data_IF_054575087473
#
_entry.id   IF_054575087473
#
_cell.length_a   1.000
_cell.length_b   1.000
_cell.length_c   1.000
_cell.angle_alpha   90.00
_cell.angle_beta   90.00
_cell.angle_gamma   90.00
#
_symmetry.space_group_name_H-M   'P 1'
#
loop_
_entity.id
_entity.type
_entity.pdbx_description
1 polymer ?
#
# COMPACT_ATOMS: atom_id res chain seq x y z
N UNK A 1 51.23 59.99 16.50
CA UNK A 1 50.18 59.33 17.18
C UNK A 1 48.99 59.39 16.62
N UNK A 2 48.44 58.33 15.96
CA UNK A 2 47.06 57.80 15.08
C UNK A 2 45.80 58.65 16.52
N UNK A 3 45.37 59.34 15.19
CA UNK A 3 43.28 58.41 14.50
C UNK A 3 43.30 58.96 13.63
N UNK A 4 42.68 58.24 13.02
CA UNK A 4 41.50 58.21 11.36
C UNK A 4 40.23 58.11 11.56
N UNK A 5 39.18 58.73 10.93
CA UNK A 5 37.60 58.50 10.94
C UNK A 5 36.88 60.05 11.22
N UNK A 6 35.79 59.99 10.23
CA UNK A 6 35.43 59.68 9.45
C UNK A 6 34.66 59.95 8.64
N UNK A 7 34.05 59.63 7.15
CA UNK A 7 33.31 59.82 6.16
C UNK A 7 31.88 60.32 5.98
N UNK A 8 31.15 61.29 5.51
CA UNK A 8 29.75 61.66 5.33
C UNK A 8 29.29 60.85 3.98
N UNK A 9 28.17 60.28 4.08
CA UNK A 9 27.02 60.82 3.18
C UNK A 9 25.96 60.37 3.57
N UNK A 10 24.84 61.31 3.36
CA UNK A 10 23.32 61.29 3.78
C UNK A 10 22.89 61.09 2.37
N UNK A 11 21.23 60.24 2.18
CA UNK A 11 19.89 61.01 1.92
C UNK A 11 18.86 59.51 1.63
N UNK A 12 17.75 60.35 2.57
CA UNK A 12 16.60 59.20 1.95
C UNK A 12 15.60 59.65 0.74
N UNK A 13 15.12 58.62 0.71
CA UNK A 13 14.02 59.30 -0.80
C UNK A 13 12.84 58.51 -0.56
N UNK A 14 11.52 58.77 -0.59
CA UNK A 14 10.34 58.58 -0.52
C UNK A 14 9.67 58.08 -2.03
N UNK A 15 9.18 57.06 -1.93
CA UNK A 15 7.64 57.10 -2.58
C UNK A 15 7.94 56.01 -3.93
N UNK A 16 7.14 55.10 -4.15
CA UNK A 16 6.12 54.27 -4.95
C UNK A 16 6.55 53.80 -6.33
N UNK A 17 5.41 52.60 -6.56
CA UNK A 17 5.19 51.41 -7.26
C UNK A 17 6.11 50.81 -7.89
N UNK A 18 5.62 49.54 -8.48
CA UNK A 18 5.82 48.28 -8.33
C UNK A 18 5.72 47.58 -10.10
N UNK A 19 6.57 46.85 -10.61
CA UNK A 19 6.23 45.49 -11.21
C UNK A 19 7.15 44.37 -10.67
N UNK A 20 5.84 43.38 -10.72
CA UNK A 20 6.28 42.29 -9.77
C UNK A 20 6.41 41.20 -11.47
N UNK A 21 7.37 40.42 -11.15
CA UNK A 21 7.84 39.22 -12.21
C UNK A 21 7.63 38.26 -11.33
N UNK A 22 6.50 37.11 -11.49
CA UNK A 22 6.54 36.45 -10.36
C UNK A 22 6.96 35.14 -11.35
N UNK A 23 8.02 34.76 -10.98
CA UNK A 23 8.29 33.10 -11.56
C UNK A 23 7.63 31.85 -10.84
N UNK A 24 7.06 31.62 -12.12
CA UNK A 24 6.05 30.43 -11.65
C UNK A 24 6.38 29.77 -10.82
N UNK A 25 6.08 29.36 -9.72
CA UNK A 25 6.39 27.92 -8.76
C UNK A 25 5.41 26.65 -9.72
N UNK A 26 6.38 25.64 -10.01
CA UNK A 26 5.96 24.74 -10.64
C UNK A 26 5.34 23.53 -9.59
N UNK A 27 4.12 23.97 -9.25
CA UNK A 27 3.07 22.89 -8.69
C UNK A 27 3.09 21.34 -8.97
N UNK A 28 4.19 20.57 -8.71
CA UNK A 28 4.26 19.30 -9.03
C UNK A 28 3.10 18.76 -7.53
N UNK A 29 1.90 18.57 -8.24
CA UNK A 29 0.87 17.97 -7.28
C UNK A 29 1.15 16.03 -7.55
N UNK A 30 2.14 16.19 -6.82
CA UNK A 30 2.38 14.87 -6.64
C UNK A 30 1.20 13.85 -6.02
N UNK A 31 0.84 13.25 -6.63
CA UNK A 31 -0.45 12.39 -5.68
C UNK A 31 -0.14 11.21 -5.13
N UNK A 32 -0.11 11.74 -3.57
CA UNK A 32 -0.04 10.41 -2.84
C UNK A 32 -0.97 9.31 -3.33
N UNK A 33 -0.90 8.34 -3.83
CA UNK A 33 -1.94 6.99 -4.01
C UNK A 33 -1.70 6.30 -2.51
N UNK A 34 -2.22 7.34 -1.77
CA UNK A 34 -3.00 6.03 -0.65
C UNK A 34 -2.85 4.47 -0.58
N UNK A 35 -1.89 3.85 -0.97
CA UNK A 35 -1.97 2.35 -0.80
C UNK A 35 -2.68 1.69 0.19
N UNK A 36 -3.76 1.04 -0.17
CA UNK A 36 -4.57 0.63 0.67
C UNK A 36 -4.55 -0.61 0.95
N UNK A 37 -3.98 -1.21 2.51
CA UNK A 37 -3.98 -2.44 2.55
C UNK A 37 -4.73 -3.44 3.56
N UNK A 38 -5.27 -4.36 2.97
CA UNK A 38 -5.75 -5.41 3.65
C UNK A 38 -4.68 -6.27 5.09
N UNK A 39 -5.11 -6.57 5.86
CA UNK A 39 -4.22 -7.86 6.65
C UNK A 39 -5.20 -9.28 7.39
N UNK A 40 -4.80 -10.00 6.71
CA UNK A 40 -5.46 -11.40 7.02
C UNK A 40 -4.82 -11.71 8.02
N UNK A 41 -5.74 -11.66 9.32
CA UNK A 41 -5.18 -12.45 10.62
C UNK A 41 -5.94 -13.31 11.52
N UNK A 42 -6.51 -14.06 9.84
CA UNK A 42 -6.92 -15.90 10.38
C UNK A 42 -8.47 -15.52 11.73
N UNK A 43 -9.09 -14.28 11.94
CA UNK A 43 -9.92 -14.17 13.14
C UNK A 43 -10.97 -14.24 11.94
N UNK A 44 -11.46 -15.41 12.36
CA UNK A 44 -12.67 -16.20 11.94
C UNK A 44 -13.74 -16.52 12.90
N UNK A 45 -14.99 -16.10 12.86
CA UNK A 45 -15.74 -16.73 14.04
C UNK A 45 -16.16 -18.23 13.46
N UNK A 46 -16.35 -18.97 14.56
CA UNK A 46 -16.73 -20.52 14.43
C UNK A 46 -15.70 -21.37 14.09
N UNK A 47 -14.36 -21.16 13.15
CA UNK A 47 -13.30 -21.97 13.20
C UNK A 47 -12.80 -22.72 14.28
N UNK A 48 -12.55 -23.49 13.88
CA UNK A 48 -11.86 -24.75 14.95
C UNK A 48 -10.72 -24.86 14.11
N UNK A 49 -9.56 -25.69 15.67
CA UNK A 49 -8.25 -25.69 15.06
C UNK A 49 -8.48 -27.24 14.05
N UNK A 50 -7.73 -27.46 13.18
CA UNK A 50 -7.84 -28.36 12.34
C UNK A 50 -8.74 -28.05 11.07
N UNK A 51 -9.75 -27.25 11.02
CA UNK A 51 -10.96 -26.85 10.11
C UNK A 51 -9.82 -26.41 8.89
N UNK A 52 -10.10 -26.78 7.73
CA UNK A 52 -9.15 -26.22 6.58
C UNK A 52 -10.10 -24.62 6.01
N UNK A 53 -9.42 -24.09 5.80
CA UNK A 53 -9.71 -22.54 4.77
C UNK A 53 -10.40 -22.71 3.51
N UNK A 54 -10.04 -23.99 3.01
CA UNK A 54 -10.66 -24.37 1.71
C UNK A 54 -12.39 -25.09 2.14
N UNK A 55 -12.86 -25.09 3.38
CA UNK A 55 -13.63 -25.77 3.44
C UNK A 55 -14.97 -24.70 3.27
N UNK A 56 -16.32 -25.44 2.61
CA UNK A 56 -17.35 -24.35 1.82
C UNK A 56 -17.83 -23.21 3.52
N UNK A 57 -17.61 -23.40 4.37
CA UNK A 57 -17.96 -22.81 5.64
C UNK A 57 -16.79 -21.17 5.58
N UNK A 58 -15.92 -21.68 5.45
CA UNK A 58 -14.75 -20.63 5.34
C UNK A 58 -14.19 -19.99 3.68
N UNK A 59 -14.97 -20.20 2.62
CA UNK A 59 -14.59 -20.14 1.62
C UNK A 59 -15.12 -18.53 1.50
N UNK A 60 -13.85 -18.37 0.55
CA UNK A 60 -13.76 -16.68 0.38
C UNK A 60 -13.47 -15.84 1.62
N UNK A 61 -12.80 -16.12 2.41
CA UNK A 61 -11.98 -15.45 3.47
C UNK A 61 -10.96 -14.96 2.77
N UNK A 62 -10.79 -13.79 3.17
CA UNK A 62 -9.86 -12.79 2.19
C UNK A 62 -9.45 -11.74 0.72
N UNK A 63 -10.91 -12.86 0.31
CA UNK A 63 -11.51 -12.19 -1.51
C UNK A 63 -12.06 -11.03 -0.74
N UNK A 64 -12.02 -10.03 -2.08
CA UNK A 64 -12.77 -8.99 -2.48
C UNK A 64 -13.27 -7.95 -1.04
N UNK A 65 -12.08 -8.07 -0.06
CA UNK A 65 -12.52 -7.25 1.07
C UNK A 65 -12.83 -5.86 0.88
N UNK A 66 -13.95 -5.73 1.18
CA UNK A 66 -14.85 -3.97 1.22
C UNK A 66 -15.56 -3.88 2.72
N UNK A 67 -14.88 -4.54 3.84
CA UNK A 67 -15.07 -3.96 5.10
C UNK A 67 -14.12 -4.73 6.11
N UNK A 68 -13.66 -4.24 6.85
CA UNK A 68 -13.16 -5.33 7.46
C UNK A 68 -13.41 -6.03 9.02
N UNK A 69 -14.88 -6.12 8.43
CA UNK A 69 -15.42 -7.25 9.10
C UNK A 69 -16.62 -7.44 7.91
N UNK A 70 -16.92 -9.01 7.77
CA UNK A 70 -17.47 -9.43 6.61
C UNK A 70 -18.18 -10.67 6.95
N UNK A 71 -19.22 -10.47 7.50
CA UNK A 71 -19.81 -11.71 8.13
C UNK A 71 -19.48 -12.58 9.43
N UNK A 72 -18.46 -13.68 9.00
CA UNK A 72 -17.63 -14.19 10.24
C UNK A 72 -16.15 -13.74 10.05
N UNK A 73 -16.20 -13.01 9.19
CA UNK A 73 -14.49 -12.75 8.99
C UNK A 73 -13.86 -11.67 9.16
N UNK A 74 -12.46 -11.43 10.21
CA UNK A 74 -12.36 -10.22 10.38
C UNK A 74 -10.83 -9.74 10.09
N UNK A 75 -10.83 -8.89 9.33
CA UNK A 75 -9.28 -8.34 9.18
C UNK A 75 -8.46 -6.81 9.70
N UNK A 76 -7.35 -7.07 9.69
CA UNK A 76 -6.82 -6.00 10.25
C UNK A 76 -6.87 -4.79 8.95
N UNK A 77 -6.66 -3.84 9.96
CA UNK A 77 -7.37 -2.19 8.87
C UNK A 77 -6.00 -1.43 8.42
N UNK A 78 -4.80 -2.51 8.94
CA UNK A 78 -3.17 -1.47 8.36
C UNK A 78 -2.79 -1.42 7.16
N UNK A 79 -3.99 -0.85 6.25
CA UNK A 79 -4.00 0.07 5.19
C UNK A 79 -4.91 0.07 4.36
N UNK A 80 -6.36 -0.97 4.39
CA UNK A 80 -7.76 -0.52 3.41
C UNK A 80 -8.50 -1.75 3.23
N UNK A 81 -9.10 -1.58 2.19
CA UNK A 81 -9.79 -2.44 1.42
C UNK A 81 -9.04 -3.08 0.03
N UNK A 82 -9.23 -3.84 0.13
CA UNK A 82 -8.65 -5.16 -1.50
C UNK A 82 -10.02 -5.45 -2.31
N UNK A 83 -11.15 -4.71 -2.77
CA UNK A 83 -12.31 -5.32 -3.87
C UNK A 83 -11.57 -5.47 -4.95
N UNK A 84 -10.63 -6.15 -5.23
CA UNK A 84 -10.32 -6.38 -6.72
C UNK A 84 -8.88 -7.07 -6.27
N UNK A 85 -9.10 -8.28 -5.35
CA UNK A 85 -8.18 -8.96 -5.01
C UNK A 85 -8.80 -10.50 -4.31
N UNK A 86 -8.11 -11.01 -5.36
CA UNK A 86 -8.70 -12.48 -4.57
C UNK A 86 -7.89 -13.47 -3.52
N UNK A 87 -7.67 -14.21 -2.94
CA UNK A 87 -6.79 -15.06 -1.84
C UNK A 87 -7.32 -16.48 -2.47
N UNK A 88 -6.33 -17.30 -2.74
CA UNK A 88 -5.96 -18.68 -2.95
C UNK A 88 -5.49 -19.23 -2.16
N UNK A 89 -5.68 -20.39 -1.34
CA UNK A 89 -5.10 -21.17 -0.38
C UNK A 89 -5.03 -22.21 -0.87
N UNK A 90 -3.49 -22.85 -0.45
CA UNK A 90 -3.37 -24.50 -1.30
C UNK A 90 -4.08 -25.39 -0.44
N UNK A 91 -5.12 -26.21 -1.44
CA UNK A 91 -6.74 -26.77 -1.51
C UNK A 91 -6.67 -27.09 0.44
N UNK A 92 -6.96 -28.57 0.03
CA UNK A 92 -7.73 -28.89 1.88
C UNK A 92 -6.75 -29.03 2.57
N UNK A 93 -5.10 -29.09 2.71
CA UNK A 93 -4.14 -29.32 3.46
C UNK A 93 -3.90 -27.73 4.06
N UNK A 94 -4.56 -26.66 3.49
CA UNK A 94 -3.91 -25.84 4.89
C UNK A 94 -4.97 -25.22 5.97
N UNK A 95 -4.95 -25.74 7.26
CA UNK A 95 -5.16 -25.67 8.56
C UNK A 95 -5.43 -24.71 9.02
N UNK A 96 -6.24 -24.47 9.99
CA UNK A 96 -5.77 -23.47 10.73
C UNK A 96 -5.62 -23.85 12.43
N UNK A 97 -5.10 -22.99 13.07
CA UNK A 97 -4.60 -23.19 14.26
C UNK A 97 -4.54 -21.83 15.62
N UNK A 98 -5.36 -21.99 16.35
CA UNK A 98 -5.31 -21.06 17.32
C UNK A 98 -4.23 -20.34 18.37
N UNK A 99 -3.37 -21.11 18.82
CA UNK A 99 -2.48 -20.68 19.97
C UNK A 99 -0.89 -21.38 19.75
N UNK A 100 0.07 -21.07 20.42
CA UNK A 100 1.47 -21.95 20.61
C UNK A 100 2.12 -21.51 19.53
N UNK A 101 1.90 -20.88 18.49
CA UNK A 101 2.89 -20.45 17.24
C UNK A 101 3.71 -19.17 17.42
N UNK A 102 4.63 -19.29 18.68
CA UNK A 102 5.04 -18.14 18.87
C UNK A 102 4.35 -17.43 19.72
N UNK A 103 4.60 -16.15 19.80
CA UNK A 103 3.46 -15.26 19.64
C UNK A 103 2.58 -14.63 18.62
N UNK A 104 2.08 -15.54 18.11
CA UNK A 104 1.45 -15.29 16.99
C UNK A 104 -0.32 -16.40 17.15
N UNK A 105 -1.14 -16.08 16.91
CA UNK A 105 -2.79 -16.49 17.18
C UNK A 105 -3.39 -16.60 16.01
N UNK A 106 -4.08 -17.65 16.05
CA UNK A 106 -4.90 -17.88 14.96
C UNK A 106 -3.86 -17.73 13.72
N UNK A 107 -3.23 -18.67 13.04
CA UNK A 107 -2.35 -19.41 12.31
C UNK A 107 -2.74 -20.06 11.09
N UNK A 108 -2.51 -19.92 9.75
CA UNK A 108 -2.59 -20.72 9.27
C UNK A 108 -0.94 -21.88 9.10
N UNK A 109 -1.30 -23.04 8.68
CA UNK A 109 -0.49 -23.98 8.50
C UNK A 109 -0.64 -25.16 7.43
N UNK A 110 1.02 -25.68 6.86
CA UNK A 110 0.77 -26.85 6.32
C UNK A 110 0.25 -28.31 6.72
N UNK A 111 -0.67 -29.23 6.34
CA UNK A 111 -0.60 -29.98 6.96
C UNK A 111 0.30 -31.14 6.43
N UNK A 112 0.65 -32.22 8.20
CA UNK A 112 1.80 -33.09 7.69
C UNK A 112 1.78 -33.89 6.54
N UNK A 113 0.50 -34.41 6.42
CA UNK A 113 0.76 -36.02 5.49
C UNK A 113 0.62 -35.25 4.19
N UNK A 114 0.70 -33.65 4.22
CA UNK A 114 -0.26 -32.44 3.23
C UNK A 114 0.76 -32.30 2.07
N UNK A 115 1.95 -30.90 2.53
CA UNK A 115 2.28 -30.60 1.10
C UNK A 115 3.61 -30.04 2.35
N UNK A 116 4.80 -30.04 2.00
CA UNK A 116 5.74 -29.61 3.43
C UNK A 116 5.70 -28.09 3.33
N UNK A 117 5.01 -27.17 1.62
CA UNK A 117 5.24 -25.98 1.37
C UNK A 117 4.06 -25.43 1.00
N UNK A 118 3.81 -24.26 1.72
CA UNK A 118 2.86 -23.69 1.74
C UNK A 118 2.36 -22.37 0.79
N UNK A 119 1.59 -22.30 0.07
CA UNK A 119 1.69 -21.06 -0.84
C UNK A 119 0.18 -20.98 -0.86
N UNK A 120 0.72 -19.57 -0.34
CA UNK A 120 -0.64 -18.67 -0.39
C UNK A 120 -0.82 -17.20 -1.54
N UNK A 121 -1.65 -17.30 -2.16
CA UNK A 121 -1.15 -16.78 -3.86
C UNK A 121 -2.49 -15.37 -3.85
N UNK A 122 -2.27 -14.43 -3.83
CA UNK A 122 -3.30 -13.18 -4.02
C UNK A 122 -3.12 -12.83 -5.50
N UNK A 123 -3.85 -12.95 -6.12
CA UNK A 123 -4.64 -12.32 -7.25
C UNK A 123 -5.63 -10.99 -7.25
N UNK A 124 -4.95 -10.45 -8.55
CA UNK A 124 -5.74 -9.02 -8.46
C UNK A 124 -6.30 -9.09 -9.89
N UNK A 125 -7.77 -8.30 -9.82
CA UNK A 125 -8.59 -8.00 -10.92
C UNK A 125 -7.68 -7.59 -12.53
N UNK A 126 -8.00 -7.70 -13.38
CA UNK A 126 -7.96 -7.04 -14.82
C UNK A 126 -8.14 -5.07 -14.08
N UNK A 127 -7.04 -4.88 -14.70
CA UNK A 127 -6.71 -3.00 -14.65
C UNK A 127 -5.80 -3.37 -12.91
N UNK A 128 -5.75 -3.83 -12.04
CA UNK A 128 -5.45 -3.74 -10.99
C UNK A 128 -3.90 -4.98 -10.35
N UNK A 129 -3.22 -4.60 -9.61
CA UNK A 129 -1.80 -5.38 -8.90
C UNK A 129 -2.59 -5.53 -7.19
N UNK A 130 -1.97 -6.13 -6.99
CA UNK A 130 -1.80 -6.83 -5.79
C UNK A 130 -0.44 -6.36 -5.47
N UNK A 131 -0.21 -5.13 -4.19
CA UNK A 131 1.19 -4.77 -3.88
C UNK A 131 0.76 -5.44 -2.23
N UNK A 132 2.16 -6.92 -1.89
CA UNK A 132 2.19 -7.42 -0.40
C UNK A 132 3.28 -6.36 0.45
N UNK A 133 2.75 -6.08 1.39
CA UNK A 133 3.95 -5.06 2.64
C UNK A 133 4.71 -5.78 3.58
N UNK A 134 4.01 -6.59 3.62
CA UNK A 134 4.84 -7.92 4.98
C UNK A 134 3.79 -9.19 5.34
N UNK A 135 4.62 -10.24 5.93
CA UNK A 135 3.78 -11.25 6.68
C UNK A 135 4.68 -12.09 7.67
N UNK A 136 3.81 -12.16 8.55
CA UNK A 136 4.99 -12.73 9.60
C UNK A 136 4.50 -14.67 9.97
N UNK A 137 5.84 -15.10 10.54
CA UNK A 137 5.76 -16.63 11.02
C UNK A 137 6.24 -17.01 11.66
N UNK A 138 5.84 -17.95 12.44
CA UNK A 138 6.24 -18.90 13.98
C UNK A 138 6.32 -20.15 13.69
N UNK A 139 6.96 -20.36 14.60
CA UNK A 139 7.20 -22.08 15.02
C UNK A 139 6.20 -22.42 16.36
N UNK A 140 5.59 -23.91 16.21
CA UNK A 140 4.80 -24.09 17.14
C UNK A 140 5.78 -24.60 18.09
N UNK A 141 5.97 -24.42 19.13
CA UNK A 141 6.12 -24.01 20.01
C UNK A 141 8.08 -25.12 20.37
N UNK A 142 8.54 -24.65 19.50
CA UNK A 142 9.81 -24.55 19.02
C UNK A 142 10.60 -23.53 18.04
N UNK A 143 11.72 -23.39 17.74
CA UNK A 143 12.76 -22.64 16.94
C UNK A 143 13.28 -23.49 15.86
N UNK A 144 12.59 -23.28 14.92
CA UNK A 144 12.98 -24.52 13.18
C UNK A 144 13.66 -23.41 12.36
N UNK A 145 14.00 -24.29 11.21
CA UNK A 145 15.25 -23.58 10.19
C UNK A 145 14.78 -24.36 9.01
N UNK A 146 14.22 -23.59 7.96
CA UNK A 146 12.66 -24.25 6.95
C UNK A 146 14.17 -23.54 5.67
N UNK A 147 13.77 -24.60 4.37
CA UNK A 147 14.32 -24.65 3.25
C UNK A 147 14.34 -22.96 2.40
N UNK A 148 13.44 -22.17 2.64
CA UNK A 148 13.37 -21.23 2.14
C UNK A 148 11.73 -20.46 2.75
N UNK A 149 12.45 -19.02 1.87
CA UNK A 149 10.76 -18.47 1.97
C UNK A 149 11.06 -17.39 0.80
N UNK A 150 10.22 -17.59 0.00
CA UNK A 150 9.84 -16.52 -1.01
C UNK A 150 8.82 -15.66 -1.83
N UNK A 151 8.94 -14.93 -2.41
CA UNK A 151 7.53 -14.32 -3.03
C UNK A 151 7.98 -14.81 -4.52
N UNK A 152 7.00 -14.77 -5.08
CA UNK A 152 6.54 -15.19 -6.39
C UNK A 152 5.74 -14.24 -7.49
N UNK A 153 6.26 -13.77 -8.15
CA UNK A 153 5.43 -13.07 -9.59
C UNK A 153 5.55 -13.52 -10.37
N UNK A 154 4.20 -14.10 -10.82
CA UNK A 154 3.73 -15.23 -12.19
C UNK A 154 4.36 -16.43 -11.98
N UNK A 155 4.74 -17.20 -10.82
CA UNK A 155 5.66 -18.14 -10.80
C UNK A 155 7.36 -17.65 -10.95
N UNK A 156 8.00 -16.75 -10.86
CA UNK A 156 9.49 -16.18 -10.44
C UNK A 156 9.49 -15.51 -9.34
N UNK A 157 10.34 -15.60 -8.75
CA UNK A 157 10.84 -15.37 -7.20
C UNK A 157 11.19 -14.09 -7.82
N UNK A 158 10.54 -13.24 -7.00
CA UNK A 158 10.88 -11.58 -6.67
C UNK A 158 11.63 -11.51 -5.12
N UNK A 159 11.60 -12.17 -4.14
CA UNK A 159 12.21 -12.08 -2.81
C UNK A 159 12.04 -13.91 -2.75
N UNK A 160 13.20 -14.20 -2.35
CA UNK A 160 14.45 -15.35 -1.97
C UNK A 160 14.79 -15.14 -0.82
N UNK A 161 14.51 -15.84 0.63
CA UNK A 161 15.86 -16.44 1.24
C UNK A 161 15.69 -17.43 1.79
N UNK A 162 16.86 -18.38 2.07
CA UNK A 162 17.47 -19.56 2.47
C UNK A 162 17.70 -20.10 3.38
N UNK A 163 17.81 -21.20 4.41
CA UNK A 163 18.23 -21.60 5.59
C UNK A 163 17.58 -20.74 6.17
N UNK A 164 15.68 -20.49 6.73
CA UNK A 164 15.38 -19.20 7.28
C UNK A 164 14.92 -19.52 9.25
N UNK A 165 14.93 -18.60 9.67
CA UNK A 165 15.42 -19.08 11.21
C UNK A 165 13.70 -18.79 11.21
N UNK A 166 12.42 -19.44 11.64
CA UNK A 166 11.91 -19.15 12.76
C UNK A 166 11.31 -19.47 13.94
N UNK A 167 11.11 -18.11 14.35
CA UNK A 167 11.02 -18.46 15.83
C UNK A 167 9.45 -19.46 16.81
N UNK A 168 10.12 -19.87 17.34
CA UNK A 168 8.94 -20.72 18.23
C UNK A 168 8.67 -19.79 19.47
N UNK A 169 9.13 -18.54 20.20
CA UNK A 169 8.73 -17.74 21.16
C UNK A 169 8.27 -16.31 20.73
N UNK A 170 8.81 -15.98 19.07
CA UNK A 170 7.98 -14.95 18.80
C UNK A 170 7.95 -15.19 17.32
N UNK A 171 7.26 -14.12 16.77
CA UNK A 171 6.94 -14.17 15.20
C UNK A 171 8.14 -13.94 14.35
N UNK A 172 8.39 -14.22 13.80
CA UNK A 172 9.47 -13.71 12.29
C UNK A 172 8.93 -13.06 11.14
N UNK A 173 9.33 -11.79 11.14
CA UNK A 173 8.53 -11.16 10.22
C UNK A 173 9.15 -10.22 9.00
N UNK A 174 8.71 -10.71 7.80
CA UNK A 174 8.92 -10.49 6.38
C UNK A 174 8.46 -9.10 5.97
N UNK A 175 9.16 -8.13 5.88
CA UNK A 175 8.78 -6.88 5.15
C UNK A 175 9.41 -6.94 3.90
N UNK A 176 8.50 -6.50 2.56
CA UNK A 176 9.07 -6.28 1.42
C UNK A 176 8.93 -4.92 1.37
N UNK A 177 8.66 -4.03 1.86
CA UNK A 177 9.00 -2.47 1.60
C UNK A 177 10.18 -2.29 1.49
N UNK A 178 11.46 -2.83 2.18
CA UNK A 178 13.12 -2.53 1.89
C UNK A 178 13.32 -3.29 0.50
N UNK A 179 12.47 -3.88 -0.10
CA UNK A 179 12.34 -4.61 -1.61
C UNK A 179 12.33 -4.14 -2.97
N UNK A 180 11.60 -2.78 -1.88
CA UNK A 180 10.64 -1.89 -3.71
C UNK A 180 9.34 -2.34 -3.48
N UNK A 181 8.17 -2.27 -3.19
CA UNK A 181 6.89 -2.81 -2.89
C UNK A 181 7.01 -3.92 -3.84
N UNK A 182 6.79 -5.20 -3.82
CA UNK A 182 6.56 -6.13 -4.24
C UNK A 182 5.19 -5.86 -5.00
N UNK A 183 4.38 -5.20 -6.72
CA UNK A 183 3.79 -5.22 -7.10
C UNK A 183 3.41 -5.96 -8.51
N UNK A 184 2.54 -7.19 -8.47
CA UNK A 184 2.09 -7.79 -9.40
C UNK A 184 0.67 -7.72 -9.54
N UNK A 185 0.15 -8.36 -10.82
CA UNK A 185 -0.98 -8.92 -10.70
C UNK A 185 -1.22 -10.20 -10.06
N UNK A 186 -0.27 -10.67 -9.67
CA UNK A 186 -0.17 -12.06 -8.83
C UNK A 186 0.99 -12.44 -8.21
N UNK A 187 0.70 -12.57 -6.49
CA UNK A 187 1.58 -12.83 -6.26
C UNK A 187 1.32 -14.41 -5.27
N UNK A 188 2.65 -14.73 -4.97
CA UNK A 188 2.69 -15.71 -4.32
C UNK A 188 3.26 -16.14 -3.16
N UNK A 189 3.23 -15.80 -1.96
CA UNK A 189 4.03 -16.60 -0.63
C UNK A 189 4.16 -17.80 -0.58
N UNK A 190 5.29 -17.97 -0.30
CA UNK A 190 5.79 -19.41 -0.47
C UNK A 190 6.87 -19.69 0.76
N UNK A 191 6.54 -20.29 1.25
CA UNK A 191 7.54 -21.10 2.26
C UNK A 191 7.93 -22.85 2.47
N UNK A 192 8.95 -23.14 2.35
CA UNK A 192 9.31 -24.65 2.00
C UNK A 192 10.10 -24.85 3.48
N UNK A 193 8.83 -25.87 3.91
CA UNK A 193 9.65 -26.77 4.84
C UNK A 193 9.99 -28.16 4.64
N UNK A 194 10.42 -28.35 3.66
CA UNK A 194 10.45 -30.19 3.32
C UNK A 194 11.54 -30.50 4.21
N UNK A 195 12.48 -30.02 4.53
CA UNK A 195 13.35 -30.40 5.11
C UNK A 195 13.11 -30.92 7.09
N UNK A 196 12.10 -30.22 7.05
CA UNK A 196 11.55 -30.77 8.39
C UNK A 196 10.89 -32.14 8.84
N UNK A 197 10.49 -32.20 7.14
CA UNK A 197 9.87 -33.67 7.68
C UNK A 197 8.40 -33.28 8.17
N UNK A 198 8.53 -34.76 9.16
CA UNK A 198 6.92 -34.88 10.11
C UNK A 198 6.88 -33.69 10.74
N UNK A 199 7.80 -32.48 10.83
CA UNK A 199 7.57 -31.27 11.75
C UNK A 199 7.30 -30.19 10.78
N UNK A 200 6.95 -30.56 9.25
CA UNK A 200 6.67 -29.11 8.60
C UNK A 200 4.97 -28.63 8.91
N UNK A 201 4.25 -29.08 9.63
CA UNK A 201 3.57 -28.27 10.04
C UNK A 201 3.53 -27.30 11.07
N UNK A 202 4.32 -27.60 11.98
CA UNK A 202 5.07 -26.56 13.16
C UNK A 202 5.35 -24.85 12.52
N UNK A 203 5.01 -24.76 11.11
CA UNK A 203 5.05 -23.52 10.60
C UNK A 203 3.79 -22.45 10.26
N UNK A 204 3.45 -21.94 11.05
CA UNK A 204 2.12 -20.79 11.07
C UNK A 204 2.31 -19.55 10.60
N UNK A 205 1.85 -19.64 9.59
CA UNK A 205 1.77 -18.20 9.22
C UNK A 205 0.54 -17.47 9.59
N UNK A 206 0.66 -15.92 9.43
CA UNK A 206 -0.23 -14.90 10.03
C UNK A 206 -0.08 -13.48 9.18
N UNK A 207 -0.88 -12.62 9.85
CA UNK A 207 -0.56 -11.34 9.51
C UNK A 207 -0.02 -10.45 8.00
N UNK A 208 -0.68 -11.78 7.13
CA UNK A 208 -0.38 -11.03 5.26
C UNK A 208 -1.04 -9.52 5.16
N UNK A 209 -0.19 -8.46 5.51
CA UNK A 209 -0.18 -7.31 5.01
C UNK A 209 -0.07 -7.29 3.26
N UNK A 210 -1.48 -6.97 2.48
CA UNK A 210 -1.00 -6.75 1.67
C UNK A 210 -2.24 -5.07 0.85
N UNK A 211 -2.35 -4.86 0.12
CA UNK A 211 -2.72 -3.74 -0.71
C UNK A 211 -2.99 -3.43 -1.66
N UNK A 212 -3.81 -2.68 -2.59
CA UNK A 212 -4.42 -3.30 -4.11
C UNK A 212 -3.71 -1.43 -4.54
N UNK A 213 -3.28 -1.55 -6.06
CA UNK A 213 -3.30 -0.32 -6.93
C UNK A 213 -3.95 -0.46 -8.28
N UNK A 214 -4.97 0.55 -8.89
CA UNK A 214 -5.06 0.95 -10.17
C UNK A 214 -4.02 0.61 -11.38
N UNK A 215 -3.83 0.02 -12.13
CA UNK A 215 -2.52 0.38 -12.95
C UNK A 215 -3.00 1.00 -14.46
N UNK A 216 -4.29 1.37 -14.42
CA UNK A 216 -5.01 2.57 -15.19
C UNK A 216 -3.94 3.77 -14.90
N UNK A 217 -3.31 4.49 -15.71
CA UNK A 217 -3.08 5.90 -15.54
C UNK A 217 -3.81 6.81 -15.31
N UNK A 218 -3.89 7.77 -13.90
CA UNK A 218 -4.93 8.82 -13.83
C UNK A 218 -5.25 9.05 -15.30
N UNK A 219 -7.30 9.29 -15.76
CA UNK A 219 -7.26 10.06 -17.06
C UNK A 219 -6.25 11.24 -16.93
N UNK A 220 -5.71 11.77 -18.19
CA UNK A 220 -4.57 12.83 -18.47
C UNK A 220 -5.94 14.30 -18.37
N UNK A 221 -5.71 14.60 -16.94
CA UNK A 221 -6.30 16.05 -17.05
C UNK A 221 -5.87 16.10 -18.14
N UNK A 222 -6.30 16.86 -19.63
CA UNK A 222 -6.51 17.82 -20.49
C UNK A 222 -6.59 18.70 -20.12
N UNK A 223 -5.87 19.49 -19.09
CA UNK A 223 -6.55 21.33 -19.01
C UNK A 223 -6.95 21.81 -20.31
N UNK A 224 -8.43 21.67 -20.00
CA UNK A 224 -8.57 21.84 -21.61
C UNK A 224 -8.37 23.59 -21.72
N UNK A 225 -7.75 23.65 -23.13
CA UNK A 225 -7.25 25.14 -23.28
C UNK A 225 -8.47 26.20 -22.88
N UNK A 226 -7.57 26.95 -21.49
CA UNK A 226 -9.14 27.93 -21.48
C UNK A 226 -10.44 28.45 -22.25
N UNK A 227 -11.65 27.20 -22.36
CA UNK A 227 -12.71 28.32 -22.99
C UNK A 227 -12.50 29.56 -21.67
N UNK A 228 -11.66 30.42 -21.84
CA UNK A 228 -11.68 32.01 -21.71
C UNK A 228 -13.07 32.35 -22.83
N UNK A 229 -14.08 32.54 -22.21
CA UNK A 229 -15.06 33.38 -22.33
C UNK A 229 -15.06 34.51 -22.85
N UNK A 230 -14.34 35.29 -24.33
CA UNK A 230 -14.34 36.67 -24.63
C UNK A 230 -15.68 37.15 -24.87
N UNK A 231 -15.57 37.95 -22.67
CA UNK A 231 -16.85 38.59 -22.78
C UNK A 231 -16.48 40.50 -22.64
N UNK A 232 -17.08 40.86 -24.28
CA UNK A 232 -16.61 42.12 -24.81
C UNK A 232 -15.67 43.19 -23.41
N UNK A 233 -15.30 44.09 -23.65
CA UNK A 233 -15.84 45.33 -23.09
C UNK A 233 -15.09 46.63 -24.54
N UNK A 234 -15.53 46.85 -25.22
CA UNK A 234 -15.92 47.72 -26.16
C UNK A 234 -16.65 48.76 -25.21
N UNK A 235 -16.38 49.85 -24.76
CA UNK A 235 -16.24 50.90 -24.85
C UNK A 235 -14.55 52.09 -24.96
N UNK A 236 -14.92 52.54 -25.72
CA UNK A 236 -15.49 53.47 -26.61
C UNK A 236 -14.59 55.04 -26.54
N UNK A 237 -14.04 54.98 -27.78
CA UNK A 237 -13.21 55.88 -28.27
C UNK A 237 -14.13 56.96 -28.98
N UNK A 238 -14.30 58.11 -28.66
CA UNK A 238 -14.72 59.30 -29.67
C UNK A 238 -16.55 59.83 -29.56
N UNK A 239 -16.92 60.34 -28.86
CA UNK A 239 -17.92 61.30 -29.55
C UNK A 239 -17.47 62.40 -28.63
N UNK A 240 -16.96 63.77 -28.58
CA UNK A 240 -17.28 64.90 -30.01
C UNK A 240 -18.31 66.24 -29.07
N UNK A 241 -17.23 67.27 -29.20
CA UNK A 241 -17.70 68.40 -28.71
C UNK A 241 -19.27 68.83 -28.58
N UNK A 242 -19.10 70.16 -28.03
CA UNK A 242 -19.43 71.40 -28.36
C UNK A 242 -20.54 71.62 -26.57
N UNK A 243 -20.29 72.44 -26.17
CA UNK A 243 -20.88 73.30 -25.38
C UNK A 243 -22.04 73.67 -24.23
N UNK A 244 -21.80 74.71 -23.46
CA UNK A 244 -22.62 75.42 -23.13
C UNK A 244 -22.30 76.38 -21.80
N UNK A 245 -21.96 77.62 -21.86
CA UNK A 245 -21.36 78.94 -21.07
C UNK A 245 -22.70 79.07 -20.15
N UNK A 246 -22.59 79.44 -18.87
CA UNK A 246 -23.37 80.31 -17.95
C UNK A 246 -23.28 79.72 -16.89
N UNK A 247 -23.42 80.29 -15.68
CA UNK A 247 -22.87 81.68 -15.21
C UNK A 247 -22.68 81.07 -13.26
N UNK A 248 -22.00 82.26 -12.93
CA UNK A 248 -22.28 83.65 -12.88
C UNK A 248 -20.56 83.77 -11.64
#
# INVERSE_FOLDING_TARGET
MLKKNQKTAVLPFYGKTAVILATGTLLATSFAHSASAAVLTFDITGINNFDSLNSPSFAGYGDRITSFTNGIFSYGSAGGLTPNVVVDYPNNRTLWWSLEYGNLTNVIYAEESGTSILDVTLTADPGFEVVLDSFDLAGWRGDYTINSVQVLSGGTSVFSQSNVFISGTTRTSFNTSNLGSLAASTLTIRFDAANLGSDSDNIGLDNIQFSQRSTTPPPVRTSEPSALVAISAVAGIATFLKRARKDR
#
